data_IF_870615701120
#
_entry.id   IF_870615701120
#
_cell.length_a   1.000
_cell.length_b   1.000
_cell.length_c   1.000
_cell.angle_alpha   90.00
_cell.angle_beta   90.00
_cell.angle_gamma   90.00
#
_symmetry.space_group_name_H-M   'P 1'
#
loop_
_entity.id
_entity.type
_entity.pdbx_description
1 polymer ?
#
# COMPACT_ATOMS: atom_id res chain seq x y z
N UNK A 1 11.06 17.83 -33.14
CA UNK A 1 10.89 17.27 -31.30
C UNK A 1 9.56 16.92 -31.55
N UNK A 2 8.27 17.46 -31.98
CA UNK A 2 7.25 16.72 -31.95
C UNK A 2 7.03 15.71 -32.50
N UNK A 3 7.34 14.97 -33.65
CA UNK A 3 7.50 14.11 -34.19
C UNK A 3 8.04 12.50 -33.11
N UNK A 4 9.28 12.74 -32.85
CA UNK A 4 9.78 12.01 -32.12
C UNK A 4 8.45 11.41 -30.09
N UNK A 5 8.01 12.40 -29.70
CA UNK A 5 7.10 12.40 -28.55
C UNK A 5 5.66 11.89 -29.13
N UNK A 6 5.66 12.01 -30.52
CA UNK A 6 4.01 11.11 -30.57
C UNK A 6 4.49 9.86 -30.89
N UNK A 7 5.61 9.27 -31.50
CA UNK A 7 6.03 7.88 -31.56
C UNK A 7 6.18 7.16 -30.23
N UNK A 8 6.73 7.88 -29.58
CA UNK A 8 7.14 7.06 -28.27
C UNK A 8 5.76 7.11 -27.41
N UNK A 9 5.04 8.21 -27.11
CA UNK A 9 3.54 7.97 -26.83
C UNK A 9 2.81 6.95 -26.57
N UNK A 10 2.65 6.46 -28.37
CA UNK A 10 2.28 5.57 -28.95
C UNK A 10 2.59 3.94 -28.82
N UNK A 11 4.12 4.02 -27.95
CA UNK A 11 4.92 2.64 -27.43
C UNK A 11 4.37 2.33 -25.96
N UNK A 12 3.80 3.98 -25.22
CA UNK A 12 3.51 4.10 -23.65
C UNK A 12 4.65 4.06 -22.86
N UNK A 13 6.03 4.39 -23.38
CA UNK A 13 7.04 4.91 -23.26
C UNK A 13 6.42 6.36 -22.72
N UNK A 14 6.66 6.99 -21.31
CA UNK A 14 6.53 8.45 -21.17
C UNK A 14 7.77 8.86 -20.56
N UNK A 15 8.43 9.49 -21.97
CA UNK A 15 9.56 10.34 -21.72
C UNK A 15 9.92 11.19 -20.74
N UNK A 16 8.99 11.75 -20.54
CA UNK A 16 8.83 12.96 -19.44
C UNK A 16 9.36 12.42 -17.97
N UNK A 17 8.57 10.99 -17.58
CA UNK A 17 8.92 9.88 -16.61
C UNK A 17 10.19 9.39 -16.55
N UNK A 18 10.77 9.53 -17.64
CA UNK A 18 12.05 9.08 -18.05
C UNK A 18 13.28 10.13 -17.69
N UNK A 19 12.88 11.14 -18.32
CA UNK A 19 13.99 12.39 -17.96
C UNK A 19 13.41 12.62 -16.27
N UNK A 20 13.21 12.63 -15.68
CA UNK A 20 12.59 12.80 -14.09
C UNK A 20 12.78 11.92 -13.56
N UNK A 21 13.18 10.41 -13.87
CA UNK A 21 14.00 9.19 -12.93
C UNK A 21 15.24 9.98 -13.18
N UNK A 22 16.00 9.86 -14.79
CA UNK A 22 17.21 10.33 -14.78
C UNK A 22 17.92 11.34 -14.01
N UNK A 23 16.60 12.71 -14.17
CA UNK A 23 17.00 13.87 -13.26
C UNK A 23 17.44 13.72 -11.81
N UNK A 24 16.05 13.07 -11.32
CA UNK A 24 16.32 12.65 -9.63
C UNK A 24 17.75 11.73 -9.45
N UNK A 25 18.48 10.53 -10.03
CA UNK A 25 19.39 10.05 -9.87
C UNK A 25 20.47 10.57 -10.05
N UNK A 26 20.70 11.81 -11.36
CA UNK A 26 21.64 12.48 -11.79
C UNK A 26 21.78 13.35 -10.19
N UNK A 27 21.06 14.32 -10.05
CA UNK A 27 21.26 15.02 -8.83
C UNK A 27 21.49 14.06 -7.36
N UNK A 28 20.84 12.82 -6.86
CA UNK A 28 21.39 11.92 -5.59
C UNK A 28 23.26 11.68 -5.87
N UNK A 29 23.17 11.55 -6.77
CA UNK A 29 24.76 10.87 -7.58
C UNK A 29 25.59 11.72 -7.22
N UNK A 30 25.28 13.12 -7.65
CA UNK A 30 25.86 14.71 -7.61
C UNK A 30 26.02 14.89 -5.98
N UNK A 31 25.17 14.73 -5.41
CA UNK A 31 24.96 15.09 -3.90
C UNK A 31 26.00 14.20 -2.91
N UNK A 32 26.27 12.58 -3.38
CA UNK A 32 27.15 11.62 -3.12
C UNK A 32 28.43 11.71 -3.51
N UNK A 33 28.68 12.33 -4.68
CA UNK A 33 29.67 12.85 -5.36
C UNK A 33 30.79 13.71 -5.07
N UNK A 34 30.26 15.00 -4.54
CA UNK A 34 31.19 15.77 -4.16
C UNK A 34 32.01 14.86 -2.71
N UNK A 35 33.53 15.43 -3.02
CA UNK A 35 34.33 15.31 -2.18
C UNK A 35 35.01 16.18 -1.45
N UNK A 36 33.91 16.90 -0.85
CA UNK A 36 34.15 17.92 0.17
C UNK A 36 33.45 17.77 1.30
N UNK A 37 32.01 17.53 1.35
CA UNK A 37 30.87 17.73 1.76
C UNK A 37 30.29 19.06 1.45
N UNK A 38 28.89 19.62 1.91
CA UNK A 38 28.21 20.25 1.01
C UNK A 38 28.60 21.29 2.41
N UNK A 39 29.20 22.52 1.40
CA UNK A 39 29.42 23.81 1.64
C UNK A 39 28.34 24.63 2.57
N UNK A 40 28.79 25.15 3.91
CA UNK A 40 28.24 26.30 4.49
C UNK A 40 27.00 26.83 3.61
N UNK A 41 26.94 27.14 2.48
CA UNK A 41 25.74 28.07 1.53
C UNK A 41 24.96 26.74 1.42
N UNK A 42 24.97 25.63 1.29
CA UNK A 42 24.30 24.47 0.75
C UNK A 42 23.65 23.87 1.96
N UNK A 43 24.32 23.68 3.11
CA UNK A 43 23.69 23.45 4.55
C UNK A 43 22.79 24.51 4.74
N UNK A 44 22.45 25.50 4.47
CA UNK A 44 21.72 26.89 4.69
C UNK A 44 20.47 26.92 3.69
N UNK A 45 20.96 26.07 2.55
CA UNK A 45 19.69 26.24 1.26
C UNK A 45 18.70 25.07 1.97
N UNK A 46 19.63 23.42 2.53
CA UNK A 46 18.82 22.68 2.89
C UNK A 46 18.14 22.36 3.80
N UNK A 47 19.02 23.59 4.81
CA UNK A 47 18.07 23.41 6.32
C UNK A 47 16.56 24.71 6.00
N UNK A 48 16.80 24.90 5.14
CA UNK A 48 15.42 25.94 4.52
C UNK A 48 14.29 25.32 3.82
N UNK A 49 15.12 23.99 3.14
CA UNK A 49 14.30 23.30 2.28
C UNK A 49 13.27 22.56 3.07
N UNK A 50 12.29 22.55 1.78
CA UNK A 50 10.53 22.07 2.64
C UNK A 50 11.11 20.74 3.10
N UNK A 51 10.26 20.07 4.15
CA UNK A 51 10.46 18.79 4.65
C UNK A 51 8.68 18.04 4.82
N UNK A 52 9.26 16.83 4.89
CA UNK A 52 7.51 16.03 5.32
C UNK A 52 7.66 16.32 6.78
N UNK A 53 6.73 15.89 7.68
CA UNK A 53 6.44 15.26 8.82
C UNK A 53 7.63 14.04 9.64
N UNK A 54 7.97 13.19 8.60
CA UNK A 54 9.08 12.32 9.24
C UNK A 54 9.98 13.30 8.74
N UNK A 55 10.63 14.54 8.69
CA UNK A 55 11.50 14.99 8.06
C UNK A 55 12.59 14.84 7.18
N UNK A 56 12.15 14.14 6.07
CA UNK A 56 12.63 13.60 4.83
C UNK A 56 12.11 15.15 3.92
N UNK A 57 13.15 15.53 3.32
CA UNK A 57 13.04 16.59 2.27
C UNK A 57 12.18 16.13 0.91
N UNK A 58 11.30 17.34 0.66
CA UNK A 58 10.28 17.05 -0.55
C UNK A 58 11.02 16.97 -1.53
N UNK A 59 10.74 16.69 -2.73
CA UNK A 59 11.13 16.60 -4.05
C UNK A 59 10.58 16.68 -5.03
N UNK A 60 10.74 17.15 -6.57
CA UNK A 60 10.48 16.91 -7.12
C UNK A 60 9.68 15.74 -7.87
N UNK A 61 8.17 15.54 -8.02
CA UNK A 61 7.63 14.43 -8.30
C UNK A 61 7.02 13.46 -7.36
N UNK A 62 7.64 14.40 -6.11
CA UNK A 62 6.94 13.79 -4.73
C UNK A 62 5.24 13.82 -4.83
N UNK A 63 4.51 13.41 -4.12
CA UNK A 63 3.09 13.54 -3.77
C UNK A 63 3.09 14.16 -2.52
N UNK A 64 1.96 15.78 -2.21
CA UNK A 64 1.53 15.75 -1.40
C UNK A 64 0.22 16.25 -0.85
N UNK A 65 -0.34 17.17 -0.11
CA UNK A 65 -1.50 16.95 0.10
C UNK A 65 -1.76 18.19 -0.59
N UNK A 66 -2.44 18.98 -1.34
CA UNK A 66 -3.25 20.01 -1.88
C UNK A 66 -4.43 20.41 0.05
N UNK A 67 -3.57 21.73 0.01
CA UNK A 67 -4.91 22.26 1.04
C UNK A 67 -5.50 23.46 0.64
N UNK A 68 -6.70 23.04 -0.46
CA UNK A 68 -7.73 23.77 -0.48
C UNK A 68 -8.40 24.03 0.17
N UNK A 69 -9.24 25.80 0.24
CA UNK A 69 -10.13 26.10 1.03
C UNK A 69 -11.25 24.87 1.14
N UNK A 70 -11.82 23.86 -0.01
CA UNK A 70 -13.13 23.22 0.04
C UNK A 70 -12.64 21.93 -0.12
N UNK A 71 -11.24 21.22 0.31
CA UNK A 71 -11.42 19.73 0.30
C UNK A 71 -9.89 19.66 0.72
N UNK A 72 -9.26 19.12 1.88
CA UNK A 72 -8.13 18.31 2.44
C UNK A 72 -7.65 17.10 1.83
N UNK A 73 -8.23 16.44 1.07
CA UNK A 73 -8.14 14.89 0.09
C UNK A 73 -7.65 15.45 -0.95
N UNK A 74 -7.32 16.47 -1.73
CA UNK A 74 -6.70 16.43 -3.01
C UNK A 74 -5.30 16.32 -2.84
N UNK A 75 -4.77 15.12 -4.22
CA UNK A 75 -3.30 14.93 -3.84
C UNK A 75 -2.19 15.75 -5.19
N UNK A 76 -1.24 16.76 -4.61
CA UNK A 76 -0.72 17.18 -6.08
C UNK A 76 0.50 16.26 -5.92
N UNK A 77 1.08 16.02 -7.40
CA UNK A 77 2.84 15.80 -7.68
C UNK A 77 3.29 16.72 -7.59
N UNK A 78 4.67 17.14 -6.92
CA UNK A 78 5.37 18.58 -6.89
C UNK A 78 6.76 18.31 -8.36
N UNK A 79 5.37 19.42 -9.08
CA UNK A 79 6.71 19.45 -10.46
C UNK A 79 7.46 20.64 -10.10
N UNK A 80 7.52 21.54 -9.36
CA UNK A 80 8.62 22.79 -9.02
C UNK A 80 8.25 23.29 -7.27
N UNK A 81 9.83 23.64 -7.06
CA UNK A 81 9.65 23.85 -5.74
C UNK A 81 10.68 25.03 -5.74
N UNK A 82 9.71 26.07 -5.38
CA UNK A 82 10.39 27.59 -5.35
C UNK A 82 10.60 28.21 -3.51
N UNK A 83 11.70 28.57 -3.58
CA UNK A 83 11.61 29.25 -2.13
C UNK A 83 12.00 30.46 -2.09
N UNK A 84 11.24 31.47 -1.48
CA UNK A 84 10.89 32.53 -1.24
C UNK A 84 11.65 33.10 0.09
N UNK A 85 11.21 34.59 0.53
CA UNK A 85 11.53 35.20 1.79
C UNK A 85 10.64 34.61 2.86
N UNK A 86 10.91 33.73 3.48
CA UNK A 86 9.99 33.36 4.58
C UNK A 86 9.24 31.98 4.46
N UNK A 87 8.81 31.82 3.25
CA UNK A 87 7.84 30.63 3.06
C UNK A 87 8.74 29.91 1.24
N UNK A 88 8.06 28.81 1.03
CA UNK A 88 8.26 27.97 0.07
C UNK A 88 6.79 27.92 -0.48
N UNK A 89 6.50 27.52 -2.27
CA UNK A 89 5.83 27.33 -2.95
C UNK A 89 6.16 25.99 -3.34
N UNK A 90 5.09 25.00 -3.55
CA UNK A 90 5.07 23.58 -4.14
C UNK A 90 3.96 23.53 -5.16
N UNK A 91 3.96 23.38 -6.91
CA UNK A 91 3.32 23.80 -7.54
C UNK A 91 3.18 22.35 -8.86
N UNK A 92 2.42 21.93 -8.79
CA UNK A 92 2.11 20.90 -9.99
C UNK A 92 2.08 21.85 -11.63
N UNK A 93 2.07 20.75 -12.49
CA UNK A 93 2.06 20.93 -13.97
C UNK A 93 0.59 21.38 -14.45
N UNK A 94 -0.69 21.84 -13.35
CA UNK A 94 -1.63 22.16 -14.07
C UNK A 94 -1.60 23.80 -12.79
N UNK A 95 -0.18 24.22 -12.77
CA UNK A 95 0.04 25.45 -11.75
C UNK A 95 -1.03 25.57 -10.42
N UNK A 96 -0.69 24.30 -9.84
CA UNK A 96 -2.23 24.38 -8.70
C UNK A 96 -0.80 24.55 -7.79
N UNK A 97 -0.96 25.95 -6.16
CA UNK A 97 0.77 25.69 -5.29
C UNK A 97 -0.36 25.45 -4.12
N UNK A 98 0.67 25.06 -3.60
CA UNK A 98 0.68 25.27 -2.22
C UNK A 98 1.46 26.35 -1.53
N UNK A 99 1.25 27.23 -0.76
CA UNK A 99 2.41 28.01 0.08
C UNK A 99 2.43 27.23 1.26
N UNK A 100 3.62 27.06 2.01
CA UNK A 100 4.15 26.34 3.47
C UNK A 100 5.15 27.49 4.10
N UNK A 101 4.97 27.94 5.18
CA UNK A 101 5.75 28.87 6.20
C UNK A 101 7.09 28.26 6.45
N UNK A 102 8.38 28.70 6.49
CA UNK A 102 9.62 28.73 6.81
C UNK A 102 9.40 27.39 7.83
N UNK A 103 9.72 26.27 8.03
CA UNK A 103 9.55 25.13 8.93
C UNK A 103 8.50 24.39 9.15
N UNK A 104 7.37 24.55 8.62
CA UNK A 104 6.73 24.03 8.18
C UNK A 104 6.37 22.62 7.72
N UNK A 105 5.62 21.64 8.04
CA UNK A 105 6.08 20.28 7.80
C UNK A 105 4.91 19.90 6.80
N UNK A 106 5.08 19.07 5.29
CA UNK A 106 4.61 19.40 4.83
C UNK A 106 4.11 17.79 4.90
N UNK A 107 2.38 17.55 4.72
CA UNK A 107 1.79 16.54 4.87
C UNK A 107 1.77 14.97 3.63
N UNK A 108 2.45 14.39 3.77
CA UNK A 108 2.91 13.01 3.02
C UNK A 108 0.89 12.28 2.46
N UNK A 109 0.64 12.55 1.47
CA UNK A 109 -0.16 11.69 1.69
C UNK A 109 0.06 9.82 1.64
N UNK A 110 -0.70 9.12 2.51
CA UNK A 110 -0.77 7.71 2.90
C UNK A 110 -1.02 7.17 0.84
N UNK A 111 0.40 6.47 0.99
CA UNK A 111 0.75 5.29 -0.81
C UNK A 111 -0.56 4.30 -0.49
N UNK A 112 -1.15 5.07 -1.69
CA UNK A 112 -2.33 4.08 -1.93
C UNK A 112 -1.81 2.37 -2.61
N UNK A 113 -1.33 1.65 -2.30
CA UNK A 113 -0.97 0.56 -2.30
C UNK A 113 -2.14 -0.65 -2.21
N UNK A 114 -2.56 -1.75 -3.34
CA UNK A 114 -3.38 -2.54 -3.30
C UNK A 114 -2.90 -3.89 -2.42
N UNK A 115 -3.13 -4.73 -1.88
CA UNK A 115 -2.86 -5.97 -1.56
C UNK A 115 -3.10 -7.16 -2.80
N UNK A 116 -3.38 -8.60 -2.69
CA UNK A 116 -3.09 -9.34 -3.42
C UNK A 116 -5.06 -9.36 -3.61
N UNK A 117 -5.69 -8.94 -2.97
CA UNK A 117 -7.34 -9.07 -2.94
C UNK A 117 -7.70 -7.59 -3.49
N UNK A 118 -6.77 -6.51 -3.57
CA UNK A 118 -7.09 -5.24 -4.62
C UNK A 118 -7.52 -4.43 -3.44
N UNK A 119 -7.52 -5.00 -1.95
CA UNK A 119 -7.62 -3.96 -0.19
C UNK A 119 -6.48 -2.85 -0.67
N UNK A 120 -6.61 -1.68 -0.44
CA UNK A 120 -6.22 -0.69 0.43
C UNK A 120 -4.88 -0.89 1.40
N UNK A 121 -3.74 -1.16 1.62
CA UNK A 121 -2.86 -1.56 2.83
C UNK A 121 -2.58 -0.72 3.44
N UNK A 122 -2.64 -0.33 4.23
CA UNK A 122 -2.97 1.08 5.36
C UNK A 122 -1.83 0.60 6.63
N UNK A 123 -0.54 1.54 6.93
CA UNK A 123 -0.13 1.21 7.90
C UNK A 123 -0.53 0.71 9.45
N UNK A 124 -0.39 0.25 10.13
CA UNK A 124 -0.78 -0.41 11.35
C UNK A 124 -1.85 -2.21 10.58
N UNK A 125 -2.08 -1.97 9.49
CA UNK A 125 -3.12 -3.03 8.97
C UNK A 125 -2.20 -4.47 9.32
N UNK A 126 -3.04 -5.62 9.46
CA UNK A 126 -2.37 -6.81 9.80
C UNK A 126 -2.82 -7.53 8.15
N UNK A 127 -1.49 -7.90 7.61
CA UNK A 127 -1.45 -8.82 6.53
C UNK A 127 -1.20 -10.03 6.52
N UNK A 128 -1.16 -11.07 5.82
CA UNK A 128 -0.65 -12.16 5.53
C UNK A 128 0.42 -12.45 4.10
N UNK A 129 1.19 -13.29 4.37
CA UNK A 129 2.14 -13.54 3.95
C UNK A 129 2.78 -15.04 3.49
N UNK A 130 3.29 -15.28 2.07
CA UNK A 130 3.42 -16.39 1.97
C UNK A 130 5.47 -16.19 2.42
N UNK A 131 5.81 -16.96 3.37
CA UNK A 131 6.95 -17.51 3.47
C UNK A 131 8.04 -18.41 2.93
N UNK A 132 8.81 -17.96 2.13
CA UNK A 132 9.63 -19.09 1.56
C UNK A 132 10.65 -19.68 2.05
N UNK A 133 10.93 -19.31 3.33
CA UNK A 133 12.27 -20.05 4.43
C UNK A 133 11.92 -21.25 4.69
N UNK A 134 10.43 -21.15 5.11
CA UNK A 134 9.77 -22.13 6.48
C UNK A 134 8.94 -23.01 6.03
N UNK A 135 8.98 -23.40 4.76
CA UNK A 135 8.06 -24.33 3.88
C UNK A 135 6.77 -24.03 3.60
N UNK A 136 6.17 -22.70 2.69
CA UNK A 136 4.96 -22.55 2.33
C UNK A 136 3.72 -22.29 3.43
N UNK A 137 4.65 -22.24 4.94
CA UNK A 137 3.75 -21.54 5.97
C UNK A 137 3.55 -20.01 5.36
N UNK A 138 1.88 -19.84 6.19
CA UNK A 138 1.55 -18.34 5.83
C UNK A 138 1.98 -17.65 6.91
N UNK A 139 2.09 -16.76 6.50
CA UNK A 139 2.67 -15.86 8.41
C UNK A 139 2.05 -14.52 8.53
N UNK A 140 1.66 -14.12 10.00
CA UNK A 140 0.76 -12.99 10.25
C UNK A 140 1.81 -11.81 10.15
N UNK A 141 1.53 -10.94 9.83
CA UNK A 141 2.71 -9.49 10.04
C UNK A 141 1.74 -8.01 10.20
N UNK A 142 2.77 -7.31 11.07
CA UNK A 142 1.78 -5.37 10.70
C UNK A 142 2.82 -4.48 9.72
N UNK A 143 1.98 -4.65 9.19
CA UNK A 143 2.54 -3.27 8.38
C UNK A 143 2.98 -1.76 8.82
N UNK A 144 4.16 -1.85 8.62
CA UNK A 144 4.70 -0.25 9.17
C UNK A 144 5.24 1.15 8.38
N UNK A 145 5.11 0.81 7.31
CA UNK A 145 5.63 1.80 6.70
C UNK A 145 5.60 1.28 5.31
N UNK A 146 6.37 2.22 4.16
CA UNK A 146 6.43 1.55 2.38
C UNK A 146 7.72 2.37 2.38
N UNK A 147 8.80 1.53 1.61
CA UNK A 147 9.69 1.47 1.28
C UNK A 147 10.16 2.00 0.16
N UNK A 148 11.04 2.21 -0.43
CA UNK A 148 12.12 2.28 -1.71
C UNK A 148 11.73 1.64 -2.90
N UNK A 149 11.62 2.25 -3.95
CA UNK A 149 10.59 1.98 -5.00
C UNK A 149 10.98 0.67 -5.93
N UNK A 150 10.21 -0.34 -5.96
CA UNK A 150 10.37 -1.55 -6.95
C UNK A 150 9.89 -1.26 -8.31
N UNK A 151 10.65 -1.71 -9.45
CA UNK A 151 10.01 -1.47 -10.54
C UNK A 151 8.68 -1.42 -10.85
N UNK A 152 7.78 -1.87 -9.67
CA UNK A 152 6.54 -1.79 -9.96
C UNK A 152 5.88 -1.27 -8.67
N UNK A 153 6.62 -0.12 -8.18
CA UNK A 153 5.85 0.57 -7.02
C UNK A 153 6.63 0.48 -5.84
N UNK A 154 5.81 1.31 -4.93
CA UNK A 154 6.66 1.05 -3.62
C UNK A 154 6.03 0.16 -2.67
N UNK A 155 6.79 -0.53 -2.19
CA UNK A 155 7.21 -2.15 -1.31
C UNK A 155 6.70 -1.75 0.06
N UNK A 156 6.03 -2.58 0.72
CA UNK A 156 5.33 -2.83 1.84
C UNK A 156 6.59 -3.33 2.36
N UNK A 157 6.34 -2.24 4.24
CA UNK A 157 7.54 -2.78 4.80
C UNK A 157 6.39 -3.49 6.30
N UNK A 158 6.80 -4.68 6.01
CA UNK A 158 6.26 -5.43 7.22
C UNK A 158 7.11 -5.67 8.66
N UNK A 159 6.48 -6.01 10.05
CA UNK A 159 6.86 -5.84 10.81
C UNK A 159 6.47 -7.71 11.09
N UNK A 160 7.31 -8.61 11.92
CA UNK A 160 6.66 -9.90 12.31
C UNK A 160 6.42 -9.83 13.94
N UNK A 161 6.07 -10.99 14.52
CA UNK A 161 5.39 -10.65 15.82
C UNK A 161 6.92 -10.65 16.79
N UNK A 162 8.31 -11.45 16.24
CA UNK A 162 9.27 -11.56 16.74
C UNK A 162 10.30 -10.23 16.64
N UNK A 163 9.80 -9.22 16.10
CA UNK A 163 9.87 -7.49 15.53
C UNK A 163 11.11 -7.40 14.60
N UNK A 164 11.35 -8.61 13.89
CA UNK A 164 12.07 -8.34 12.73
C UNK A 164 11.48 -7.77 11.82
N UNK A 165 12.49 -6.90 10.73
CA UNK A 165 11.31 -5.66 9.62
C UNK A 165 11.76 -6.20 7.98
N UNK A 166 10.93 -6.09 7.13
CA UNK A 166 11.22 -6.58 5.45
C UNK A 166 10.61 -5.81 4.73
N UNK A 167 11.11 -5.36 3.65
CA UNK A 167 9.86 -5.27 2.40
C UNK A 167 9.76 -6.58 1.87
N UNK A 168 8.48 -6.42 0.94
CA UNK A 168 7.93 -7.37 0.11
C UNK A 168 6.66 -6.86 -0.49
N UNK A 169 6.69 -7.02 -1.96
CA UNK A 169 5.88 -6.21 -3.09
C UNK A 169 4.07 -7.00 -1.90
N UNK A 170 3.69 -5.73 -2.53
CA UNK A 170 2.02 -5.35 -1.85
C UNK A 170 1.42 -6.65 -2.69
N UNK A 171 1.42 -7.11 -3.72
CA UNK A 171 0.65 -8.06 -4.25
C UNK A 171 0.99 -9.43 -3.78
N UNK A 172 1.76 -9.47 -2.78
CA UNK A 172 2.40 -10.81 -2.32
C UNK A 172 2.03 -10.87 -1.39
N UNK A 173 0.94 -10.05 -0.50
CA UNK A 173 0.01 -9.78 0.94
C UNK A 173 -1.24 -9.66 0.45
N UNK A 174 -2.02 -10.56 1.64
CA UNK A 174 -3.39 -9.77 1.78
C UNK A 174 -4.03 -10.32 2.82
N UNK A 175 -4.90 -8.99 2.96
CA UNK A 175 -5.55 -8.88 4.32
C UNK A 175 -6.51 -10.14 4.79
N UNK A 176 -6.66 -11.08 4.27
CA UNK A 176 -7.84 -12.31 3.83
C UNK A 176 -6.72 -13.26 4.54
N UNK A 177 -6.57 -14.01 6.09
CA UNK A 177 -6.40 -15.13 6.20
C UNK A 177 -6.23 -16.50 5.17
N UNK A 178 -5.59 -16.84 4.36
CA UNK A 178 -5.34 -17.55 2.94
C UNK A 178 -6.05 -18.87 3.63
N UNK A 179 -6.49 -20.20 2.83
CA UNK A 179 -7.19 -21.14 3.58
C UNK A 179 -5.84 -22.21 3.73
N UNK A 180 -5.80 -23.11 4.47
CA UNK A 180 -4.97 -23.87 5.05
C UNK A 180 -5.62 -24.97 5.43
N UNK A 181 -5.15 -26.50 4.93
CA UNK A 181 -5.70 -27.61 5.92
C UNK A 181 -5.68 -27.82 7.22
N UNK A 182 -4.97 -27.47 7.64
CA UNK A 182 -4.54 -26.75 9.63
C UNK A 182 -5.58 -25.73 9.94
N UNK A 183 -6.22 -24.74 8.90
CA UNK A 183 -7.19 -24.04 9.25
C UNK A 183 -8.51 -24.45 8.98
N UNK A 184 -8.68 -25.43 8.15
CA UNK A 184 -10.12 -25.91 8.32
C UNK A 184 -10.37 -27.19 9.50
N UNK A 185 -8.88 -27.20 9.78
CA UNK A 185 -9.34 -28.03 11.00
C UNK A 185 -9.58 -27.19 12.30
N UNK A 186 -8.67 -26.01 12.69
CA UNK A 186 -9.42 -25.23 13.44
C UNK A 186 -10.71 -24.73 13.79
N UNK A 187 -11.29 -24.32 11.97
CA UNK A 187 -12.22 -24.28 11.99
C UNK A 187 -13.76 -25.19 11.69
N UNK A 188 -13.26 -26.79 11.62
CA UNK A 188 -14.14 -27.98 11.92
C UNK A 188 -14.70 -27.68 13.82
N UNK A 189 -13.34 -27.29 14.65
CA UNK A 189 -13.55 -27.66 15.79
C UNK A 189 -14.29 -26.34 16.73
N UNK A 190 -14.25 -25.61 15.67
CA UNK A 190 -14.98 -23.97 16.28
C UNK A 190 -16.57 -24.41 16.40
N UNK A 191 -17.40 -23.95 17.21
CA UNK A 191 -19.01 -23.60 17.11
C UNK A 191 -19.52 -23.55 16.13
N UNK A 192 -20.61 -23.55 15.57
CA UNK A 192 -21.15 -23.13 14.64
C UNK A 192 -21.61 -21.85 14.70
N UNK A 193 -21.83 -21.17 15.66
CA UNK A 193 -21.68 -19.43 15.24
C UNK A 193 -20.22 -19.21 15.40
N UNK A 194 -19.18 -19.65 15.60
CA UNK A 194 -17.90 -18.90 16.04
C UNK A 194 -17.58 -19.14 14.70
N UNK A 195 -17.37 -20.16 14.01
CA UNK A 195 -17.37 -20.71 12.47
C UNK A 195 -17.60 -19.04 11.42
N UNK A 196 -18.79 -18.49 11.88
CA UNK A 196 -19.01 -17.29 11.45
C UNK A 196 -18.88 -16.04 11.62
N UNK A 197 -17.99 -16.32 13.47
CA UNK A 197 -17.76 -14.63 14.12
C UNK A 197 -18.70 -14.13 14.23
N UNK A 198 -19.63 -15.12 14.83
CA UNK A 198 -20.83 -14.94 15.51
C UNK A 198 -21.41 -15.58 17.17
N UNK A 199 -21.84 -14.56 17.99
CA UNK A 199 -22.11 -14.64 18.91
C UNK A 199 -23.40 -16.02 19.14
N UNK A 200 -23.56 -16.84 19.96
CA UNK A 200 -24.73 -17.16 19.82
C UNK A 200 -26.27 -17.01 19.85
N UNK A 201 -26.18 -15.86 19.89
CA UNK A 201 -27.76 -14.69 19.55
C UNK A 201 -27.89 -14.07 18.19
N UNK A 202 -26.53 -13.78 17.68
CA UNK A 202 -26.70 -13.12 16.52
C UNK A 202 -26.74 -13.98 15.16
N UNK A 203 -27.67 -14.42 15.09
CA UNK A 203 -28.75 -15.05 13.36
C UNK A 203 -29.38 -14.43 12.70
N UNK A 204 -29.35 -12.49 12.80
CA UNK A 204 -30.03 -11.68 12.22
C UNK A 204 -28.58 -11.26 10.97
N UNK A 205 -28.81 -11.62 9.56
CA UNK A 205 -27.84 -11.75 8.64
C UNK A 205 -26.78 -12.60 8.93
N UNK A 206 -26.69 -13.47 9.32
CA UNK A 206 -25.84 -14.27 9.42
C UNK A 206 -25.43 -15.00 7.90
N UNK A 207 -24.00 -15.56 7.67
CA UNK A 207 -23.65 -15.73 6.20
C UNK A 207 -24.44 -17.04 5.91
N UNK A 208 -24.33 -18.34 7.11
CA UNK A 208 -25.24 -19.41 6.79
C UNK A 208 -26.36 -19.35 6.07
N UNK A 209 -26.89 -18.26 6.31
CA UNK A 209 -28.36 -18.36 5.44
C UNK A 209 -27.87 -18.01 3.80
N UNK A 210 -26.90 -17.40 3.57
CA UNK A 210 -26.40 -17.34 1.87
C UNK A 210 -26.00 -18.60 1.51
N UNK A 211 -25.08 -19.12 2.00
CA UNK A 211 -24.96 -20.68 1.81
C UNK A 211 -25.68 -21.59 1.84
N UNK A 212 -26.78 -21.61 2.52
CA UNK A 212 -27.76 -22.52 2.81
C UNK A 212 -29.21 -22.44 2.44
N UNK A 213 -28.99 -21.10 1.03
CA UNK A 213 -30.06 -20.55 1.23
C UNK A 213 -31.53 -21.92 0.20
N UNK A 214 -31.75 -23.15 -0.06
CA UNK A 214 -32.37 -23.49 -0.09
C UNK A 214 -32.21 -24.78 0.86
N UNK A 215 -32.70 -24.42 2.22
CA UNK A 215 -33.34 -25.35 3.40
C UNK A 215 -34.00 -24.48 4.07
N UNK A 216 -35.58 -24.84 3.97
CA UNK A 216 -36.46 -24.32 4.87
C UNK A 216 -36.42 -24.78 6.64
N UNK A 217 -35.72 -25.29 7.02
CA UNK A 217 -35.14 -26.18 8.35
C UNK A 217 -34.40 -25.49 8.94
N UNK A 218 -34.47 -25.49 10.33
CA UNK A 218 -33.95 -25.35 11.39
C UNK A 218 -32.18 -25.65 11.70
N UNK A 219 -31.49 -26.75 10.46
CA UNK A 219 -30.67 -27.01 10.55
C UNK A 219 -29.59 -26.29 9.18
N UNK A 220 -29.86 -24.63 9.18
CA UNK A 220 -28.95 -23.87 7.69
C UNK A 220 -27.56 -23.85 8.36
N UNK A 221 -27.24 -23.61 9.75
CA UNK A 221 -25.90 -23.68 10.24
C UNK A 221 -25.12 -24.04 10.00
N UNK A 222 -25.35 -26.07 10.35
CA UNK A 222 -24.29 -26.77 10.87
C UNK A 222 -24.04 -27.27 9.02
N UNK A 223 -24.97 -27.36 8.01
CA UNK A 223 -25.18 -27.45 6.81
C UNK A 223 -24.28 -26.18 6.20
N UNK A 224 -24.16 -25.56 6.17
CA UNK A 224 -23.37 -24.29 5.78
C UNK A 224 -21.78 -24.26 5.81
N UNK A 225 -21.46 -24.77 7.50
CA UNK A 225 -20.99 -24.97 7.92
C UNK A 225 -19.74 -26.33 7.06
N UNK A 226 -20.12 -27.17 6.64
CA UNK A 226 -19.84 -28.78 6.37
C UNK A 226 -19.90 -28.06 4.74
N UNK A 227 -20.56 -27.33 4.40
CA UNK A 227 -20.48 -27.25 2.65
C UNK A 227 -19.32 -26.48 2.47
N UNK A 228 -18.72 -24.80 3.24
CA UNK A 228 -17.95 -24.12 3.08
C UNK A 228 -16.89 -25.04 3.46
N UNK A 229 -16.55 -25.51 4.93
CA UNK A 229 -15.40 -26.75 4.72
C UNK A 229 -15.08 -27.24 3.81
N UNK A 230 -16.15 -28.56 2.87
CA UNK A 230 -15.60 -28.67 1.67
C UNK A 230 -15.24 -27.89 0.50
N UNK A 231 -16.10 -26.89 0.26
CA UNK A 231 -15.53 -25.96 -1.01
C UNK A 231 -14.20 -25.38 -0.93
N UNK A 232 -13.65 -25.23 0.72
CA UNK A 232 -12.68 -24.18 0.58
C UNK A 232 -11.19 -25.67 0.89
N UNK A 233 -11.43 -26.88 1.23
CA UNK A 233 -10.75 -28.00 0.86
C UNK A 233 -11.08 -28.60 -0.46
N UNK A 234 -12.04 -28.36 -1.38
CA UNK A 234 -11.58 -28.50 -2.67
C UNK A 234 -11.05 -27.34 -3.82
N UNK A 235 -10.94 -26.30 -3.10
CA UNK A 235 -10.17 -25.38 -3.61
C UNK A 235 -8.74 -25.49 -3.06
N UNK A 236 -8.34 -26.04 -1.71
CA UNK A 236 -6.58 -26.16 -1.43
C UNK A 236 -6.07 -27.09 -2.49
N UNK A 237 -7.45 -28.61 -2.81
CA UNK A 237 -6.75 -29.54 -3.16
C UNK A 237 -6.78 -29.47 -4.82
N UNK A 238 -6.81 -27.97 -5.18
CA UNK A 238 -6.92 -27.91 -7.12
C UNK A 238 -7.82 -29.02 -7.61
N UNK A 239 -8.67 -29.13 -7.05
CA UNK A 239 -9.89 -30.15 -7.58
C UNK A 239 -11.32 -29.11 -7.89
N UNK A 240 -11.50 -28.87 -9.26
CA UNK A 240 -12.02 -27.93 -9.97
C UNK A 240 -13.38 -28.45 -9.26
N UNK A 241 -14.24 -27.13 -8.63
CA UNK A 241 -15.68 -27.83 -7.94
C UNK A 241 -16.33 -26.85 -9.44
N UNK A 242 -16.58 -28.16 -9.90
CA UNK A 242 -17.13 -28.23 -11.21
C UNK A 242 -18.61 -27.84 -10.44
N UNK A 243 -18.93 -26.68 -11.24
CA UNK A 243 -20.51 -25.69 -10.73
C UNK A 243 -21.57 -27.21 -11.17
#
# INVERSE_FOLDING_TARGET
MMAVNESVRAAGIDLAHIVREIAKDEVSAELQRCPGGLTEKERRILDMWPRFEDGELVMPGDKVHYASAHNDETEIEVESITAMDGYFVLCDDECRSNQYEQGQRVKRPAPKVLDADGVEIKVGDTVWYRSLSTGDRMRKATVTGFGEHSLDGPLATLKDEAGGTWHIDPKKITHTRPDSWERLEEDACNSICGYFGKGVSECDDCPANAIAANSDEFECCERAVKLDIVRRAKALAKVEVAE
#
